data_IF_590952282988
#
_entry.id   IF_590952282988
#
_cell.length_a   1.000
_cell.length_b   1.000
_cell.length_c   1.000
_cell.angle_alpha   90.00
_cell.angle_beta   90.00
_cell.angle_gamma   90.00
#
_symmetry.space_group_name_H-M   'P 1'
#
loop_
_entity.id
_entity.type
_entity.pdbx_description
1 polymer ?
#
# COMPACT_ATOMS: atom_id res chain seq x y z
N UNK A 1 3.65 -59.32 -11.56
CA UNK A 1 5.22 -59.55 -11.01
C UNK A 1 5.80 -58.48 -10.95
N UNK A 2 5.02 -57.47 -9.99
CA UNK A 2 6.19 -57.02 -9.37
C UNK A 2 7.98 -56.72 -9.62
N UNK A 3 8.62 -55.51 -9.73
CA UNK A 3 9.03 -55.03 -8.96
C UNK A 3 8.77 -53.59 -9.30
N UNK A 4 8.21 -53.23 -8.61
CA UNK A 4 7.86 -51.60 -8.21
C UNK A 4 9.23 -51.40 -6.81
N UNK A 5 9.90 -51.22 -7.03
CA UNK A 5 10.64 -51.13 -5.72
C UNK A 5 10.87 -49.60 -5.49
N UNK A 6 10.18 -49.27 -4.76
CA UNK A 6 10.36 -48.63 -3.26
C UNK A 6 11.97 -47.09 -3.47
N UNK A 7 12.51 -47.16 -4.68
CA UNK A 7 14.02 -46.37 -4.45
C UNK A 7 13.45 -44.93 -4.11
N UNK A 8 12.49 -44.44 -4.55
CA UNK A 8 11.56 -43.01 -3.90
C UNK A 8 12.01 -42.99 -2.60
N UNK A 9 11.36 -43.36 -1.73
CA UNK A 9 11.08 -43.70 -0.23
C UNK A 9 12.59 -43.44 0.18
N UNK A 10 12.97 -44.66 0.03
CA UNK A 10 14.65 -44.68 0.40
C UNK A 10 15.41 -43.56 0.87
N UNK A 11 15.66 -43.29 -0.23
CA UNK A 11 16.47 -41.61 -0.72
C UNK A 11 15.49 -40.68 -0.08
N UNK A 12 14.22 -40.35 0.34
CA UNK A 12 14.03 -39.60 1.19
C UNK A 12 14.39 -39.46 2.58
N UNK A 13 14.58 -40.48 3.23
CA UNK A 13 15.53 -40.85 5.11
C UNK A 13 16.99 -40.50 4.59
N UNK A 14 17.59 -40.71 3.07
CA UNK A 14 18.75 -40.48 3.15
C UNK A 14 18.79 -38.72 2.94
N UNK A 15 18.12 -38.24 2.35
CA UNK A 15 18.30 -36.05 2.08
C UNK A 15 17.61 -35.87 3.55
N UNK A 16 17.15 -36.48 4.20
CA UNK A 16 16.23 -36.12 5.57
C UNK A 16 17.34 -36.37 6.58
N UNK A 17 18.09 -37.35 6.61
CA UNK A 17 19.10 -37.86 7.33
C UNK A 17 20.48 -36.77 7.32
N UNK A 18 21.12 -36.23 5.61
CA UNK A 18 21.86 -35.46 5.54
C UNK A 18 21.73 -33.63 5.89
N UNK A 19 20.49 -33.76 5.94
CA UNK A 19 19.53 -32.50 6.30
C UNK A 19 20.34 -32.47 7.98
N UNK A 20 19.77 -33.05 8.55
CA UNK A 20 20.27 -33.17 9.78
C UNK A 20 21.46 -33.25 10.79
N UNK A 21 22.67 -33.39 9.86
CA UNK A 21 24.06 -33.55 10.28
C UNK A 21 24.60 -31.89 10.07
N UNK A 22 25.23 -31.51 10.38
CA UNK A 22 25.78 -29.75 10.56
C UNK A 22 26.71 -29.49 9.70
N UNK A 23 27.05 -30.72 8.58
CA UNK A 23 28.04 -30.62 7.18
C UNK A 23 27.05 -31.16 6.33
N UNK A 24 26.75 -31.06 5.26
CA UNK A 24 26.27 -31.36 4.30
C UNK A 24 27.72 -32.00 3.18
N UNK A 25 27.70 -32.82 2.59
CA UNK A 25 28.86 -33.22 2.50
C UNK A 25 29.08 -33.02 0.62
N UNK A 26 30.01 -32.71 -0.30
CA UNK A 26 29.99 -32.67 -1.31
C UNK A 26 29.37 -33.48 -2.30
N UNK A 27 29.92 -35.31 -2.06
CA UNK A 27 29.35 -36.22 -2.64
C UNK A 27 27.75 -36.14 -2.43
N UNK A 28 26.89 -35.95 -1.47
CA UNK A 28 25.54 -35.99 -1.41
C UNK A 28 24.97 -34.62 -2.20
N UNK A 29 25.71 -33.24 -2.42
CA UNK A 29 25.28 -32.24 -3.56
C UNK A 29 25.50 -32.84 -4.75
N UNK A 30 26.37 -33.21 -5.38
CA UNK A 30 26.63 -34.03 -6.31
C UNK A 30 25.55 -34.74 -6.92
N UNK A 31 25.73 -35.69 -5.96
CA UNK A 31 24.22 -36.83 -6.55
C UNK A 31 22.91 -36.04 -6.57
N UNK A 32 22.66 -35.32 -5.75
CA UNK A 32 21.38 -34.31 -5.73
C UNK A 32 21.37 -33.34 -7.50
N UNK A 33 22.37 -33.03 -7.68
CA UNK A 33 22.65 -32.24 -8.97
C UNK A 33 22.49 -32.98 -9.99
N UNK A 34 23.27 -34.60 -9.99
CA UNK A 34 22.89 -35.92 -10.82
C UNK A 34 21.50 -35.89 -10.93
N UNK A 35 20.41 -35.76 -9.68
CA UNK A 35 19.88 -36.46 -9.73
C UNK A 35 18.35 -35.15 -10.30
N UNK A 36 18.49 -34.19 -9.77
CA UNK A 36 18.00 -32.96 -10.81
C UNK A 36 18.31 -33.57 -12.55
N UNK A 37 19.54 -33.17 -13.10
CA UNK A 37 19.64 -33.62 -14.81
C UNK A 37 19.23 -34.80 -15.37
N UNK A 38 18.94 -35.93 -14.10
CA UNK A 38 18.31 -36.56 -14.69
C UNK A 38 16.94 -36.72 -15.08
N UNK A 39 16.04 -35.54 -14.71
CA UNK A 39 14.73 -35.36 -14.18
C UNK A 39 13.87 -36.41 -13.05
N UNK A 40 14.56 -36.77 -12.03
CA UNK A 40 14.02 -37.32 -10.99
C UNK A 40 13.45 -36.54 -10.10
N UNK A 41 12.24 -36.47 -9.51
CA UNK A 41 11.65 -35.51 -8.31
C UNK A 41 12.29 -35.66 -7.70
N UNK A 42 12.28 -34.15 -6.91
CA UNK A 42 13.03 -33.55 -5.34
C UNK A 42 11.84 -32.95 -4.85
N UNK A 43 11.32 -32.81 -3.99
CA UNK A 43 10.64 -32.03 -3.14
C UNK A 43 11.03 -30.17 -3.23
N UNK A 44 10.31 -29.69 -3.72
CA UNK A 44 10.68 -27.97 -3.22
C UNK A 44 11.29 -27.59 -2.07
N UNK A 45 10.67 -28.35 -0.95
CA UNK A 45 11.12 -27.86 0.38
C UNK A 45 12.53 -28.76 1.01
N UNK A 46 13.01 -29.39 0.42
CA UNK A 46 14.58 -29.80 0.67
C UNK A 46 15.34 -29.52 -0.24
N UNK A 47 14.85 -29.29 -1.71
CA UNK A 47 15.47 -28.45 -2.69
C UNK A 47 16.09 -27.12 -1.72
N UNK A 48 15.11 -26.65 -1.18
CA UNK A 48 15.49 -24.72 -0.46
C UNK A 48 16.11 -25.46 0.38
N UNK A 49 16.36 -25.95 1.61
CA UNK A 49 16.81 -26.17 2.31
C UNK A 49 17.96 -26.93 2.21
N UNK A 50 17.99 -27.57 1.27
CA UNK A 50 20.23 -27.70 0.77
C UNK A 50 20.74 -26.94 0.23
N UNK A 51 19.82 -25.67 -0.43
CA UNK A 51 20.08 -24.69 -1.33
C UNK A 51 20.47 -23.64 0.23
N UNK A 52 19.64 -23.51 0.93
CA UNK A 52 19.86 -22.48 2.27
C UNK A 52 21.00 -23.03 2.97
N UNK A 53 21.26 -24.37 3.51
CA UNK A 53 22.45 -24.88 4.21
C UNK A 53 23.79 -24.58 3.31
N UNK A 54 23.81 -25.09 2.28
CA UNK A 54 25.24 -25.38 1.25
C UNK A 54 25.60 -23.74 0.75
N UNK A 55 24.64 -22.63 0.34
CA UNK A 55 24.74 -21.25 -0.36
C UNK A 55 25.40 -22.47 -1.81
N UNK A 56 25.28 -23.56 -2.14
CA UNK A 56 25.29 -23.97 -3.57
C UNK A 56 24.80 -22.66 -4.55
N UNK A 57 25.60 -21.99 -5.46
CA UNK A 57 25.64 -21.18 -6.36
C UNK A 57 24.70 -22.40 -7.39
N UNK A 58 25.47 -23.52 -7.87
CA UNK A 58 25.36 -24.05 -9.13
C UNK A 58 23.93 -25.44 -8.89
N UNK A 59 23.93 -25.99 -7.21
CA UNK A 59 22.31 -26.17 -7.18
C UNK A 59 21.34 -25.52 -7.26
N UNK A 60 21.58 -23.82 -6.88
CA UNK A 60 20.33 -22.89 -6.84
C UNK A 60 20.58 -22.64 -8.60
N UNK A 61 21.27 -22.44 -8.98
CA UNK A 61 21.04 -22.28 -10.55
C UNK A 61 20.31 -23.38 -11.76
N UNK A 62 20.60 -24.68 -11.32
CA UNK A 62 19.94 -25.42 -11.62
C UNK A 62 18.23 -25.90 -11.36
N UNK A 63 17.76 -25.21 -10.68
CA UNK A 63 16.42 -25.55 -9.44
C UNK A 63 15.85 -24.31 -9.41
N UNK A 64 16.56 -23.30 -9.58
CA UNK A 64 15.81 -21.59 -9.70
C UNK A 64 14.77 -21.57 -10.15
N UNK A 65 14.38 -21.50 -11.65
CA UNK A 65 13.09 -21.51 -11.84
C UNK A 65 11.81 -22.51 -11.50
N UNK A 66 12.39 -23.83 -11.28
CA UNK A 66 11.16 -24.47 -10.32
C UNK A 66 10.83 -23.87 -8.94
N UNK A 67 11.54 -23.49 -7.82
CA UNK A 67 11.73 -22.87 -6.60
C UNK A 67 11.03 -21.53 -6.97
N UNK A 68 11.28 -20.99 -8.03
CA UNK A 68 10.51 -19.29 -8.30
C UNK A 68 9.30 -19.09 -8.43
N UNK A 69 8.56 -20.34 -9.10
CA UNK A 69 7.14 -20.89 -9.53
C UNK A 69 6.46 -20.85 -8.24
N UNK A 70 7.14 -21.50 -7.08
CA UNK A 70 6.20 -21.87 -5.56
C UNK A 70 6.48 -21.01 -4.55
N UNK A 71 5.70 -20.44 -4.08
CA UNK A 71 5.50 -19.42 -3.13
C UNK A 71 5.81 -19.91 -1.92
N UNK A 72 5.78 -21.47 -1.39
CA UNK A 72 6.63 -21.38 -0.12
C UNK A 72 8.06 -21.81 -0.65
N UNK A 73 8.42 -22.43 -1.45
CA UNK A 73 9.92 -22.37 -2.07
C UNK A 73 10.25 -20.72 -1.73
N UNK A 74 9.71 -20.20 -2.37
CA UNK A 74 10.26 -18.34 -1.99
C UNK A 74 10.36 -17.69 -0.69
N UNK A 75 9.22 -18.34 0.28
CA UNK A 75 9.34 -17.59 1.36
C UNK A 75 10.82 -18.71 1.96
N UNK A 76 10.50 -19.72 1.98
CA UNK A 76 11.28 -20.65 2.48
C UNK A 76 13.25 -19.98 2.26
N UNK A 77 13.08 -19.38 0.94
CA UNK A 77 14.50 -19.05 0.77
C UNK A 77 14.71 -17.51 1.12
N UNK A 78 13.60 -16.68 1.16
CA UNK A 78 13.69 -15.44 2.13
C UNK A 78 14.18 -15.48 3.42
N UNK A 79 13.28 -16.99 4.21
CA UNK A 79 13.71 -16.66 5.98
C UNK A 79 15.18 -17.53 6.02
N UNK A 80 15.49 -18.41 5.14
CA UNK A 80 16.72 -18.28 5.08
C UNK A 80 17.68 -17.40 4.30
N UNK A 81 17.29 -16.17 4.58
CA UNK A 81 18.28 -15.09 3.61
C UNK A 81 19.17 -15.29 2.78
N UNK A 82 18.78 -16.57 2.06
CA UNK A 82 19.28 -17.00 0.74
C UNK A 82 19.80 -15.35 0.05
N UNK A 83 21.10 -15.02 -0.58
CA UNK A 83 21.69 -13.99 -1.59
C UNK A 83 20.70 -13.84 -2.72
N UNK A 84 19.52 -13.86 -2.53
CA UNK A 84 19.14 -13.21 -4.21
C UNK A 84 18.22 -12.74 -4.29
N UNK A 85 18.13 -11.21 -4.80
CA UNK A 85 17.66 -9.76 -4.76
C UNK A 85 16.23 -10.82 -5.50
N UNK A 86 15.81 -11.06 -6.27
CA UNK A 86 14.76 -11.42 -7.17
C UNK A 86 13.98 -12.20 -6.54
N UNK A 87 14.41 -13.19 -5.53
CA UNK A 87 13.08 -13.64 -4.44
C UNK A 87 12.23 -12.83 -3.57
N UNK A 88 12.77 -12.02 -2.62
CA UNK A 88 12.24 -10.56 -2.43
C UNK A 88 10.87 -9.92 -3.70
N UNK A 89 11.98 -9.89 -4.43
CA UNK A 89 10.97 -9.00 -5.80
C UNK A 89 9.57 -9.73 -6.06
N UNK A 90 10.11 -11.03 -6.44
CA UNK A 90 9.29 -11.87 -7.10
C UNK A 90 7.59 -12.37 -5.91
N UNK A 91 8.41 -12.19 -4.70
CA UNK A 91 7.46 -12.73 -3.30
C UNK A 91 6.31 -11.03 -3.84
N UNK A 92 7.22 -9.98 -3.69
CA UNK A 92 6.02 -8.61 -3.97
C UNK A 92 5.35 -8.51 -4.90
N UNK A 93 5.49 -8.79 -6.17
CA UNK A 93 5.33 -8.94 -7.46
C UNK A 93 4.04 -10.16 -7.14
N UNK A 94 3.97 -11.07 -6.57
CA UNK A 94 2.87 -12.39 -6.40
C UNK A 94 2.05 -11.71 -5.31
N UNK A 95 2.50 -11.33 -4.17
CA UNK A 95 1.74 -10.54 -3.27
C UNK A 95 0.77 -9.12 -3.79
N UNK A 96 0.91 -8.75 -5.08
CA UNK A 96 0.60 -7.36 -5.58
C UNK A 96 -0.09 -7.97 -6.19
N UNK A 97 -0.37 -8.87 -7.89
CA UNK A 97 -0.98 -9.20 -8.10
C UNK A 97 -1.99 -10.24 -7.57
N UNK A 98 -1.65 -11.00 -6.31
CA UNK A 98 -2.99 -11.87 -5.28
C UNK A 98 -3.68 -10.59 -4.94
N UNK A 99 -3.31 -9.64 -4.67
CA UNK A 99 -4.17 -8.44 -3.96
C UNK A 99 -5.80 -8.55 -3.60
N UNK A 100 -6.44 -9.03 -5.19
CA UNK A 100 -7.67 -9.40 -4.60
C UNK A 100 -8.09 -10.37 -4.14
N UNK A 101 -7.20 -11.43 -3.70
CA UNK A 101 -7.59 -13.29 -3.37
C UNK A 101 -8.13 -12.28 -1.52
N UNK A 102 -8.95 -12.90 -1.20
CA UNK A 102 -9.53 -12.46 -0.02
C UNK A 102 -9.65 -13.47 0.98
N UNK A 103 -8.56 -13.65 2.04
CA UNK A 103 -8.57 -15.02 2.96
C UNK A 103 -7.37 -16.19 2.59
N UNK A 104 -6.63 -15.45 1.25
CA UNK A 104 -5.50 -16.46 0.78
C UNK A 104 -4.78 -16.42 1.93
N UNK A 105 -4.48 -17.73 2.37
CA UNK A 105 -3.31 -17.95 3.82
C UNK A 105 -1.77 -17.79 3.10
N UNK A 106 -1.88 -17.64 1.49
CA UNK A 106 -0.26 -17.46 1.10
C UNK A 106 0.28 -16.00 1.56
N UNK A 107 -0.87 -15.54 1.04
CA UNK A 107 -0.75 -14.08 1.26
C UNK A 107 0.17 -13.21 2.61
N UNK A 108 -0.79 -13.93 3.54
CA UNK A 108 -0.43 -13.95 5.14
C UNK A 108 0.77 -14.03 5.04
N UNK A 109 1.71 -15.75 4.56
CA UNK A 109 2.25 -16.33 4.92
C UNK A 109 3.28 -14.76 4.42
N UNK A 110 3.04 -14.58 2.99
CA UNK A 110 4.48 -13.84 2.10
C UNK A 110 4.42 -12.43 3.12
N UNK A 111 3.54 -11.95 3.74
CA UNK A 111 3.67 -10.58 4.71
C UNK A 111 4.74 -10.70 6.20
N UNK A 112 3.98 -11.87 6.48
CA UNK A 112 4.74 -12.59 7.71
C UNK A 112 6.42 -12.24 7.39
N UNK A 113 6.47 -13.25 5.97
CA UNK A 113 8.10 -13.32 6.04
C UNK A 113 8.85 -12.38 5.38
N UNK A 114 8.14 -11.31 5.05
CA UNK A 114 8.87 -9.75 4.24
C UNK A 114 8.50 -8.74 5.99
N UNK A 115 7.75 -9.23 6.95
CA UNK A 115 8.51 -8.73 8.16
C UNK A 115 9.13 -8.90 9.19
N UNK A 116 9.62 -10.34 8.90
CA UNK A 116 11.17 -10.82 9.73
C UNK A 116 12.42 -10.81 9.04
N UNK A 117 12.60 -10.73 7.64
CA UNK A 117 13.46 -10.48 6.76
C UNK A 117 13.20 -10.10 5.53
N UNK A 118 12.44 -9.68 5.12
CA UNK A 118 12.67 -8.06 4.11
C UNK A 118 13.10 -7.10 4.06
N UNK A 119 13.61 -6.17 3.62
CA UNK A 119 14.24 -5.21 3.01
C UNK A 119 13.91 -3.84 3.15
N UNK A 120 14.27 -2.65 3.16
CA UNK A 120 13.89 -1.28 2.86
C UNK A 120 13.21 -0.97 1.69
N UNK A 121 13.28 -1.95 0.65
CA UNK A 121 12.93 -1.42 -0.46
C UNK A 121 11.59 -2.26 -0.84
N UNK A 122 10.99 -3.20 -0.21
CA UNK A 122 9.79 -3.52 0.00
C UNK A 122 8.51 -2.97 0.50
N UNK A 123 8.97 -1.60 1.13
CA UNK A 123 8.33 -0.81 1.80
C UNK A 123 7.02 0.27 0.65
N UNK A 124 7.97 0.62 -0.59
CA UNK A 124 7.03 1.06 -1.30
C UNK A 124 6.01 0.23 -2.12
N UNK A 125 5.67 -0.80 -2.29
CA UNK A 125 5.03 -2.20 -2.89
C UNK A 125 3.75 -2.35 -1.60
N UNK A 126 4.53 -2.47 -0.40
CA UNK A 126 3.83 -2.99 0.80
C UNK A 126 2.72 -1.97 1.00
N UNK A 127 3.21 -0.42 1.22
CA UNK A 127 2.69 0.48 0.69
C UNK A 127 1.09 0.54 0.33
N UNK A 128 1.92 0.27 -1.21
CA UNK A 128 0.61 0.41 -2.48
C UNK A 128 -0.33 -0.93 -2.16
N UNK A 129 -0.01 -1.57 -1.49
CA UNK A 129 -0.94 -2.97 -1.30
C UNK A 129 -1.84 -2.83 0.28
N UNK A 130 -1.17 -2.12 1.13
CA UNK A 130 -2.30 -1.77 2.39
C UNK A 130 -2.95 -0.33 1.59
N UNK A 131 -2.76 0.35 0.90
CA UNK A 131 -3.49 1.23 0.34
C UNK A 131 -4.73 0.86 -0.66
N UNK A 132 -4.47 -0.09 -1.36
CA UNK A 132 -5.42 -0.73 -2.20
C UNK A 132 -6.71 -1.77 -1.62
N UNK A 133 -5.89 -2.07 -0.47
CA UNK A 133 -6.87 -2.73 0.76
C UNK A 133 -7.87 -1.99 1.62
N UNK A 134 -7.33 -0.99 1.83
CA UNK A 134 -8.05 0.01 2.69
C UNK A 134 -9.85 0.62 2.52
N UNK A 135 -9.64 1.00 1.18
CA UNK A 135 -10.97 1.40 0.70
C UNK A 135 -11.68 0.02 0.62
N UNK A 136 -11.60 -0.97 0.38
CA UNK A 136 -12.13 -2.48 -0.04
C UNK A 136 -12.44 -2.43 1.61
N UNK A 137 -11.77 -2.60 2.26
CA UNK A 137 -12.22 -2.82 4.05
C UNK A 137 -12.99 -1.78 4.32
N UNK A 138 -13.16 -0.60 4.36
CA UNK A 138 -13.99 0.62 4.92
C UNK A 138 -15.49 0.15 4.41
N UNK A 139 -15.76 0.10 2.58
CA UNK A 139 -16.61 -0.53 1.74
C UNK A 139 -17.02 -1.35 2.27
N UNK A 140 -16.53 -2.48 2.67
CA UNK A 140 -17.31 -3.73 2.99
C UNK A 140 -18.15 -3.43 4.54
N UNK A 141 -17.54 -2.66 5.64
CA UNK A 141 -17.98 -2.15 6.76
C UNK A 141 -18.92 -2.12 6.65
N UNK A 142 -19.15 -0.53 5.54
CA UNK A 142 -20.64 0.07 5.05
C UNK A 142 -21.63 -0.86 4.33
N UNK A 143 -21.24 -2.23 3.64
CA UNK A 143 -22.57 -2.65 3.64
C UNK A 143 -22.93 -4.03 4.38
N UNK A 144 -22.21 -4.67 5.25
CA UNK A 144 -22.01 -5.50 6.35
C UNK A 144 -22.45 -5.12 7.55
N UNK A 145 -22.93 -2.81 7.46
CA UNK A 145 -23.46 -2.68 8.55
C UNK A 145 -24.80 -1.82 8.15
N UNK A 146 -24.87 -1.76 6.85
CA UNK A 146 -26.42 -1.39 6.66
C UNK A 146 -27.10 -3.07 5.97
N UNK A 147 -26.68 -4.00 5.83
CA UNK A 147 -26.70 -5.45 6.05
C UNK A 147 -27.57 -5.69 7.74
N UNK A 148 -26.64 -5.39 8.41
CA UNK A 148 -27.27 -5.80 9.65
C UNK A 148 -28.31 -4.89 10.32
N UNK A 149 -28.52 -3.91 9.70
CA UNK A 149 -29.68 -2.88 10.48
C UNK A 149 -30.92 -3.18 9.82
N UNK A 150 -30.64 -3.92 8.53
CA UNK A 150 -32.07 -4.29 7.92
C UNK A 150 -32.40 -5.70 8.72
N UNK A 151 -33.09 -6.06 9.64
CA UNK A 151 -33.72 -7.18 10.39
C UNK A 151 -34.04 -8.44 8.83
N UNK A 152 -33.53 -9.16 8.87
CA UNK A 152 -34.20 -10.13 7.93
C UNK A 152 -32.98 -11.08 7.54
N UNK A 153 -33.25 -12.46 8.51
CA UNK A 153 -32.98 -13.91 8.21
C UNK A 153 -30.93 -14.16 7.98
N UNK A 154 -30.66 -14.65 9.38
CA UNK A 154 -29.03 -14.92 8.96
C UNK A 154 -28.77 -15.83 7.59
N UNK A 155 -29.09 -15.20 6.48
CA UNK A 155 -28.16 -15.61 5.18
C UNK A 155 -26.85 -15.78 4.98
N UNK A 156 -26.10 -17.33 4.57
CA UNK A 156 -25.13 -17.71 4.66
C UNK A 156 -24.30 -16.61 4.21
N UNK A 157 -24.88 -15.93 3.23
CA UNK A 157 -23.90 -14.76 2.24
C UNK A 157 -23.77 -13.48 3.36
N UNK A 158 -24.76 -13.11 4.13
CA UNK A 158 -24.27 -12.04 5.55
C UNK A 158 -23.08 -12.64 5.92
N UNK A 159 -22.94 -13.79 6.27
CA UNK A 159 -21.92 -14.43 7.77
C UNK A 159 -20.69 -14.85 6.85
N UNK A 160 -20.94 -15.13 5.48
CA UNK A 160 -19.83 -14.82 4.27
C UNK A 160 -18.97 -13.29 3.87
N UNK A 161 -19.71 -12.92 4.27
CA UNK A 161 -19.36 -11.25 4.07
C UNK A 161 -18.57 -10.33 5.59
N UNK A 162 -19.24 -11.08 6.48
CA UNK A 162 -18.37 -10.83 7.89
C UNK A 162 -17.49 -11.56 7.86
N UNK A 163 -17.14 -12.69 7.66
CA UNK A 163 -16.08 -13.09 7.30
C UNK A 163 -14.40 -13.07 6.49
N UNK A 164 -15.20 -12.49 5.50
CA UNK A 164 -14.31 -11.54 4.79
C UNK A 164 -13.61 -10.69 4.91
N UNK A 165 -14.66 -9.66 5.34
CA UNK A 165 -14.26 -8.90 5.92
C UNK A 165 -12.99 -8.20 7.33
N UNK A 166 -13.36 -9.47 8.01
CA UNK A 166 -12.49 -9.77 8.93
C UNK A 166 -11.31 -10.27 8.59
N UNK A 167 -10.75 -11.10 7.50
CA UNK A 167 -9.81 -11.70 7.11
C UNK A 167 -9.25 -10.81 6.88
N UNK A 168 -9.67 -9.36 5.40
CA UNK A 168 -9.03 -8.37 5.23
C UNK A 168 -8.40 -7.48 5.98
N UNK A 169 -9.34 -7.30 7.61
CA UNK A 169 -8.88 -6.56 8.72
C UNK A 169 -7.60 -7.14 8.98
N UNK A 170 -7.81 -8.35 9.35
CA UNK A 170 -6.49 -9.12 9.95
C UNK A 170 -5.44 -9.36 8.55
N UNK A 171 -5.40 -8.99 7.64
CA UNK A 171 -4.13 -9.28 6.72
C UNK A 171 -3.83 -7.51 6.36
N UNK A 172 -4.63 -6.79 6.92
CA UNK A 172 -4.22 -4.81 6.48
C UNK A 172 -3.50 -4.83 8.10
N UNK A 173 -3.76 -5.25 9.50
CA UNK A 173 -3.34 -5.00 10.43
C UNK A 173 -1.82 -6.10 10.15
N UNK A 174 -1.87 -7.16 9.77
CA UNK A 174 -0.55 -7.60 9.63
C UNK A 174 0.36 -6.53 8.70
N UNK A 175 0.12 -6.18 7.32
CA UNK A 175 0.57 -5.66 6.44
C UNK A 175 1.12 -4.07 7.68
N UNK A 176 0.37 -3.34 7.93
CA UNK A 176 0.98 -2.47 8.99
C UNK A 176 2.02 -2.80 9.66
N UNK A 177 1.75 -4.27 10.32
CA UNK A 177 2.92 -4.21 11.23
C UNK A 177 4.28 -4.86 10.71
N UNK A 178 4.27 -5.50 9.28
CA UNK A 178 5.34 -5.76 8.12
C UNK A 178 5.91 -4.49 8.09
N UNK A 179 5.35 -3.03 7.88
CA UNK A 179 5.89 -1.90 7.30
C UNK A 179 6.55 -1.31 8.13
N UNK A 180 6.29 -1.93 9.40
CA UNK A 180 6.48 -1.12 11.08
C UNK A 180 7.79 -2.16 10.66
N UNK A 181 8.03 -3.30 11.13
CA UNK A 181 9.14 -4.10 11.51
C UNK A 181 10.46 -3.54 10.45
N UNK A 182 9.71 -3.77 9.24
CA UNK A 182 10.87 -3.05 8.37
C UNK A 182 11.24 -2.09 7.66
N UNK A 183 10.62 -0.99 8.91
CA UNK A 183 10.98 0.69 8.81
C UNK A 183 11.77 0.90 9.87
N UNK A 184 11.78 0.00 11.51
CA UNK A 184 12.48 0.27 12.34
C UNK A 184 13.96 -0.71 11.39
N UNK A 185 13.95 -1.84 11.31
CA UNK A 185 14.99 -2.10 10.61
C UNK A 185 16.10 -1.28 10.22
N UNK A 186 15.26 -0.50 9.27
CA UNK A 186 16.18 0.13 8.32
C UNK A 186 16.46 1.57 8.82
N UNK A 187 16.12 1.66 10.23
CA UNK A 187 16.24 3.20 10.99
C UNK A 187 17.62 2.16 12.06
N UNK A 188 18.22 1.06 12.05
CA UNK A 188 18.74 0.79 13.04
C UNK A 188 19.59 0.34 12.57
N UNK A 189 19.87 -0.06 10.66
CA UNK A 189 20.65 -0.57 10.52
C UNK A 189 22.34 0.79 10.14
N UNK A 190 22.12 1.80 10.38
CA UNK A 190 22.94 3.06 9.99
C UNK A 190 23.32 3.17 11.23
N UNK A 191 25.16 3.28 11.08
CA UNK A 191 25.99 4.30 11.65
C UNK A 191 25.99 5.57 10.53
N UNK A 192 26.16 6.42 11.43
CA UNK A 192 26.24 7.97 10.59
C UNK A 192 27.23 8.14 9.43
N UNK A 193 26.47 7.70 7.93
CA UNK A 193 27.53 8.90 6.76
C UNK A 193 26.29 8.51 5.82
N UNK A 194 25.71 10.17 5.20
CA UNK A 194 25.61 10.32 4.20
C UNK A 194 25.10 9.57 2.61
N UNK A 195 24.31 9.07 2.89
CA UNK A 195 23.10 8.64 1.43
C UNK A 195 22.08 9.49 1.02
N UNK A 196 21.94 10.75 0.28
CA UNK A 196 21.00 11.38 -0.20
C UNK A 196 20.07 10.64 -0.79
N UNK A 197 18.70 10.91 -0.18
CA UNK A 197 17.34 10.31 -1.28
C UNK A 197 17.75 10.55 -2.69
N UNK A 198 17.25 9.83 -3.51
CA UNK A 198 17.06 10.05 -4.88
C UNK A 198 15.94 10.89 -4.90
N UNK A 199 15.63 12.18 -4.64
CA UNK A 199 14.93 13.31 -4.36
C UNK A 199 14.92 13.45 -6.37
N UNK A 200 13.80 13.15 -7.10
CA UNK A 200 13.25 13.29 -8.60
C UNK A 200 14.01 15.04 -8.64
N UNK A 201 14.62 15.43 -9.66
CA UNK A 201 15.19 16.87 -9.58
C UNK A 201 13.70 17.23 -10.27
N UNK A 202 13.32 17.93 -9.43
CA UNK A 202 12.56 19.27 -9.37
C UNK A 202 13.40 20.28 -8.57
N UNK A 203 13.50 21.18 -9.19
CA UNK A 203 14.61 21.89 -9.10
C UNK A 203 14.65 23.03 -7.89
N UNK A 204 15.34 23.50 -6.80
CA UNK A 204 14.65 24.62 -5.73
C UNK A 204 14.44 25.78 -6.61
N UNK A 205 13.64 25.82 -7.06
CA UNK A 205 12.59 26.98 -6.70
C UNK A 205 12.28 27.52 -5.12
N UNK A 206 12.76 28.62 -4.67
CA UNK A 206 12.36 28.62 -3.38
C UNK A 206 11.01 29.17 -3.20
N UNK A 207 9.99 27.95 -2.27
CA UNK A 207 8.98 27.74 -1.83
C UNK A 207 8.95 29.31 -1.48
N UNK A 208 7.77 29.79 -2.10
CA UNK A 208 7.29 30.96 -1.38
C UNK A 208 6.47 30.86 -0.25
N UNK A 209 6.76 31.18 1.07
CA UNK A 209 6.31 31.18 1.98
C UNK A 209 4.87 31.41 2.12
N UNK A 210 4.07 30.58 2.69
CA UNK A 210 2.91 30.57 2.88
C UNK A 210 2.37 31.82 3.54
N UNK A 211 1.67 33.04 3.42
CA UNK A 211 0.95 33.88 4.14
C UNK A 211 0.35 33.44 4.95
N UNK A 212 0.41 33.84 6.59
CA UNK A 212 -0.25 33.27 8.05
C UNK A 212 -1.79 33.76 7.36
N UNK A 213 -2.28 34.91 6.37
CA UNK A 213 -3.65 35.03 6.22
C UNK A 213 -4.66 33.87 5.31
N UNK A 214 -3.45 33.27 4.52
CA UNK A 214 -4.16 31.88 4.26
C UNK A 214 -4.29 31.01 4.85
N UNK A 215 -3.30 31.13 5.76
CA UNK A 215 -3.86 29.50 7.19
C UNK A 215 -4.97 29.64 7.87
N UNK A 216 -5.16 31.52 8.10
CA UNK A 216 -5.98 31.26 8.40
C UNK A 216 -7.83 31.51 7.93
N UNK A 217 -7.36 31.93 7.12
CA UNK A 217 -8.60 31.44 5.79
C UNK A 217 -9.18 29.88 5.72
N UNK A 218 -7.78 29.62 5.64
CA UNK A 218 -8.22 27.30 5.12
C UNK A 218 -8.99 27.44 6.44
N UNK A 219 -8.40 28.18 7.60
CA UNK A 219 -8.73 27.48 8.76
C UNK A 219 -10.26 28.07 9.29
N UNK A 220 -10.30 28.87 8.88
CA UNK A 220 -11.81 30.03 9.42
C UNK A 220 -13.15 28.95 8.29
N UNK A 221 -12.78 28.86 7.19
CA UNK A 221 -13.31 28.36 6.55
C UNK A 221 -14.10 26.58 6.24
N UNK A 222 -12.58 25.84 6.53
CA UNK A 222 -12.76 24.38 7.34
C UNK A 222 -13.55 24.52 9.21
N UNK A 223 -13.52 25.70 9.60
CA UNK A 223 -14.26 25.43 10.97
C UNK A 223 -15.89 26.14 10.73
N UNK A 224 -15.92 26.54 9.29
CA UNK A 224 -17.52 27.30 9.15
C UNK A 224 -18.39 25.82 8.52
N UNK A 225 -17.43 25.14 7.69
CA UNK A 225 -18.18 24.18 7.11
C UNK A 225 -18.62 22.46 8.35
N UNK A 226 -17.65 22.75 9.02
CA UNK A 226 -18.26 21.69 10.30
C UNK A 226 -18.87 22.23 10.97
N UNK A 227 -19.11 24.06 11.58
CA UNK A 227 -20.02 24.63 12.08
C UNK A 227 -21.68 24.30 11.26
N UNK A 228 -22.00 24.38 9.83
CA UNK A 228 -23.01 24.01 8.67
C UNK A 228 -23.22 22.39 8.87
N UNK A 229 -22.38 21.44 9.47
CA UNK A 229 -22.51 19.98 8.82
C UNK A 229 -23.95 19.56 9.07
N UNK A 230 -24.69 19.94 10.19
CA UNK A 230 -25.68 18.84 10.70
C UNK A 230 -26.87 20.25 10.31
N UNK A 231 -26.78 21.38 9.58
CA UNK A 231 -27.81 22.12 9.42
C UNK A 231 -27.99 22.67 8.21
N UNK A 232 -27.36 22.59 7.70
CA UNK A 232 -27.19 23.13 6.44
C UNK A 232 -26.02 22.10 5.23
N UNK A 233 -25.96 21.22 4.87
CA UNK A 233 -25.46 20.58 4.00
C UNK A 233 -24.88 21.19 2.84
N UNK A 234 -25.45 22.22 2.14
CA UNK A 234 -24.87 22.67 0.79
C UNK A 234 -24.25 24.35 1.40
N UNK A 235 -24.52 24.80 2.46
CA UNK A 235 -23.15 25.78 3.31
C UNK A 235 -22.39 24.86 3.65
N UNK A 236 -22.62 23.87 4.33
CA UNK A 236 -21.27 23.03 4.67
C UNK A 236 -20.01 23.06 3.27
N UNK A 237 -20.79 22.25 2.03
CA UNK A 237 -19.90 21.79 1.18
C UNK A 237 -19.31 23.07 0.62
N UNK A 238 -20.08 24.50 0.54
CA UNK A 238 -19.53 25.62 -0.11
C UNK A 238 -18.51 26.03 0.90
N UNK A 239 -18.73 26.02 2.02
CA UNK A 239 -17.17 26.58 3.05
C UNK A 239 -16.31 25.56 3.01
N UNK A 240 -16.35 24.03 2.21
CA UNK A 240 -15.76 23.33 2.82
C UNK A 240 -14.89 23.16 1.12
N UNK A 241 -15.22 23.60 0.27
CA UNK A 241 -14.87 23.79 -1.08
C UNK A 241 -13.94 25.07 -1.07
N UNK A 242 -14.34 25.93 -0.20
CA UNK A 242 -13.40 27.29 -0.42
C UNK A 242 -12.21 26.90 0.44
N UNK A 243 -12.20 26.35 1.48
CA UNK A 243 -11.05 26.02 2.53
C UNK A 243 -10.11 25.23 1.46
N UNK A 244 -10.69 24.27 0.59
CA UNK A 244 -9.64 23.71 -0.44
C UNK A 244 -9.23 24.42 -1.46
N UNK A 245 -10.15 25.35 -2.16
CA UNK A 245 -9.32 25.84 -3.00
C UNK A 245 -8.76 26.87 -2.68
N UNK A 246 -8.73 28.07 -1.82
CA UNK A 246 -7.93 28.30 -0.91
C UNK A 246 -6.41 28.12 -0.66
N UNK A 247 -6.31 26.65 -0.43
CA UNK A 247 -4.62 25.67 -0.13
C UNK A 247 -4.58 25.31 -1.57
N UNK A 248 -5.07 24.77 -2.47
CA UNK A 248 -4.64 24.69 -3.67
C UNK A 248 -4.55 26.23 -4.66
N UNK A 249 -4.97 27.32 -4.58
CA UNK A 249 -4.17 28.88 -4.56
C UNK A 249 -3.18 28.73 -4.26
N UNK A 250 -3.07 28.60 -2.49
CA UNK A 250 -1.77 28.63 -2.09
C UNK A 250 -0.32 27.91 -2.76
N UNK A 251 -1.25 26.74 -2.65
CA UNK A 251 -0.16 25.19 -3.53
C UNK A 251 0.56 25.72 -4.91
N UNK A 252 -0.32 26.13 -5.96
CA UNK A 252 -0.11 27.21 -7.06
C UNK A 252 0.72 28.31 -7.06
N UNK A 253 0.80 29.29 -6.24
CA UNK A 253 1.24 30.73 -5.58
C UNK A 253 3.00 30.08 -5.29
N UNK A 254 2.94 29.39 -4.18
CA UNK A 254 4.08 28.59 -4.06
C UNK A 254 5.30 28.50 -4.68
N UNK A 255 4.55 27.41 -6.23
CA UNK A 255 5.56 26.97 -7.32
C UNK A 255 5.52 27.79 -8.48
N UNK A 256 4.74 28.97 -8.34
CA UNK A 256 4.68 29.88 -9.21
C UNK A 256 4.02 29.35 -10.89
N UNK A 257 2.98 28.87 -10.42
CA UNK A 257 2.23 27.84 -11.30
C UNK A 257 0.61 28.29 -11.49
N UNK A 258 0.17 28.86 -12.82
CA UNK A 258 -0.91 29.53 -12.85
C UNK A 258 -1.66 28.41 -13.48
N UNK A 259 -3.30 28.44 -13.96
CA UNK A 259 -3.94 27.85 -15.01
C UNK A 259 -4.05 28.86 -16.45
N UNK A 260 -3.43 28.51 -17.79
CA UNK A 260 -3.07 29.01 -18.80
C UNK A 260 -3.66 30.51 -19.30
N UNK A 261 -5.12 30.14 -18.67
CA UNK A 261 -6.18 31.36 -19.24
C UNK A 261 -6.83 31.77 -18.30
N UNK A 262 -6.67 32.15 -16.98
CA UNK A 262 -7.37 32.15 -15.85
C UNK A 262 -6.66 32.85 -15.05
N UNK A 263 -6.62 34.21 -14.40
CA UNK A 263 -5.55 34.21 -13.05
C UNK A 263 -5.73 33.23 -11.81
N UNK A 264 -5.60 33.81 -11.07
CA UNK A 264 -5.09 32.61 -10.09
C UNK A 264 -6.94 32.66 -8.82
N UNK A 265 -6.95 33.79 -8.63
CA UNK A 265 -7.63 34.48 -7.89
C UNK A 265 -9.08 34.33 -8.80
N UNK A 266 -9.17 33.72 -9.80
CA UNK A 266 -10.16 33.74 -10.55
C UNK A 266 -10.91 32.07 -11.10
N UNK A 267 -9.53 31.53 -10.52
CA UNK A 267 -9.53 30.00 -11.11
C UNK A 267 -10.59 29.26 -10.21
N UNK A 268 -11.33 28.37 -11.14
CA UNK A 268 -12.21 27.35 -10.26
C UNK A 268 -11.36 26.60 -10.03
N UNK A 269 -11.72 25.38 -8.91
CA UNK A 269 -11.23 24.53 -8.50
C UNK A 269 -10.73 23.40 -9.40
N UNK A 270 -11.65 23.16 -10.27
CA UNK A 270 -10.95 21.98 -11.68
C UNK A 270 -9.68 22.66 -12.14
N UNK A 271 -9.50 23.97 -12.81
CA UNK A 271 -8.80 24.55 -12.76
C UNK A 271 -7.89 24.13 -12.28
N UNK A 272 -7.76 24.70 -10.87
CA UNK A 272 -6.30 24.47 -10.05
C UNK A 272 -5.82 23.21 -9.64
N UNK A 273 -7.02 22.00 -10.05
CA UNK A 273 -6.39 20.60 -9.39
C UNK A 273 -5.93 20.11 -10.48
N UNK A 274 -6.25 20.57 -11.94
CA UNK A 274 -5.36 20.17 -13.27
C UNK A 274 -3.76 21.00 -13.19
N UNK A 275 -3.77 21.72 -12.62
CA UNK A 275 -2.56 22.65 -12.37
C UNK A 275 -1.61 21.35 -11.60
N UNK A 276 -2.27 21.31 -10.82
CA UNK A 276 -1.48 20.41 -9.36
C UNK A 276 -1.18 19.09 -9.84
N UNK A 277 -2.14 18.61 -10.57
CA UNK A 277 -1.71 17.21 -11.51
C UNK A 277 -0.75 17.14 -11.97
N UNK A 278 -0.43 17.82 -12.94
CA UNK A 278 -0.12 18.25 -13.84
C UNK A 278 1.26 18.40 -13.53
N UNK A 279 1.87 19.16 -12.31
CA UNK A 279 3.25 19.52 -11.84
C UNK A 279 3.46 18.71 -10.41
N UNK A 280 2.81 17.27 -10.82
CA UNK A 280 2.94 16.64 -9.79
C UNK A 280 2.80 17.28 -7.92
N UNK A 281 2.34 18.17 -7.57
CA UNK A 281 1.79 18.65 -6.43
C UNK A 281 1.28 18.02 -5.75
N UNK A 282 0.39 17.26 -5.78
CA UNK A 282 -0.21 16.45 -4.81
C UNK A 282 0.01 14.96 -4.92
N UNK A 283 0.10 14.32 -3.56
CA UNK A 283 0.35 12.79 -3.82
C UNK A 283 -0.74 12.02 -4.10
N UNK A 284 -0.76 11.33 -4.46
CA UNK A 284 -1.43 10.28 -5.89
C UNK A 284 -2.78 10.03 -5.05
N UNK A 285 -2.43 9.37 -3.26
CA UNK A 285 -3.42 9.35 -2.52
C UNK A 285 -4.73 10.60 -2.21
N UNK A 286 -3.92 11.91 -2.37
CA UNK A 286 -4.90 12.96 -2.39
C UNK A 286 -5.33 13.52 -3.49
N UNK A 287 -5.16 13.42 -4.78
CA UNK A 287 -5.75 13.25 -5.97
C UNK A 287 -6.76 12.45 -6.25
N UNK A 288 -7.55 11.52 -5.34
CA UNK A 288 -8.54 11.13 -5.68
C UNK A 288 -9.09 11.89 -4.44
N UNK A 289 -8.81 11.93 -2.88
CA UNK A 289 -9.68 13.27 -2.10
C UNK A 289 -9.95 14.29 -2.89
N UNK A 290 -9.01 15.21 -3.76
CA UNK A 290 -9.05 16.44 -4.14
C UNK A 290 -9.88 16.52 -5.55
N UNK A 291 -10.09 15.47 -6.31
CA UNK A 291 -11.17 15.19 -7.50
C UNK A 291 -12.45 14.57 -6.72
N UNK A 292 -12.71 14.18 -5.73
CA UNK A 292 -14.02 13.69 -5.27
C UNK A 292 -14.91 14.37 -4.26
N UNK A 293 -13.71 15.30 -3.13
CA UNK A 293 -14.26 16.55 -2.95
C UNK A 293 -14.20 18.08 -4.20
N UNK A 294 -13.92 17.79 -5.35
CA UNK A 294 -13.97 18.90 -6.35
C UNK A 294 -15.97 18.55 -7.03
N UNK A 295 -15.70 16.96 -7.36
CA UNK A 295 -17.12 16.23 -7.37
C UNK A 295 -18.36 17.13 -6.62
N UNK A 296 -18.12 16.85 -5.40
CA UNK A 296 -19.41 16.63 -4.71
C UNK A 296 -19.36 18.32 -4.64
N UNK A 297 -18.69 19.38 -4.15
CA UNK A 297 -17.83 20.70 -3.69
C UNK A 297 -18.81 21.16 -5.00
N UNK A 298 -18.92 20.55 -6.18
CA UNK A 298 -19.81 21.14 -7.68
C UNK A 298 -20.77 20.93 -7.73
N UNK A 299 -21.50 19.83 -7.33
CA UNK A 299 -22.89 19.43 -7.27
C UNK A 299 -23.86 20.61 -6.71
N UNK A 300 -23.30 21.26 -5.59
CA UNK A 300 -24.38 22.82 -4.66
C UNK A 300 -24.42 23.24 -5.78
N UNK A 301 -23.72 23.82 -6.89
CA UNK A 301 -23.48 24.94 -7.54
C UNK A 301 -24.73 24.83 -8.80
N UNK A 302 -24.58 23.53 -9.76
CA UNK A 302 -24.90 23.65 -10.76
C UNK A 302 -26.11 23.30 -10.95
N UNK A 303 -26.85 22.27 -9.87
CA UNK A 303 -28.10 21.57 -9.46
C UNK A 303 -28.95 22.20 -8.83
N UNK A 304 -29.74 23.39 -9.08
CA UNK A 304 -30.58 24.05 -8.07
C UNK A 304 -32.53 23.37 -8.26
N UNK A 305 -32.51 22.46 -8.64
CA UNK A 305 -34.08 22.31 -8.56
C UNK A 305 -34.23 20.31 -8.59
N UNK A 306 -33.50 19.67 -9.13
CA UNK A 306 -33.46 18.27 -9.24
C UNK A 306 -32.96 17.37 -8.09
N UNK A 307 -31.97 17.51 -7.59
CA UNK A 307 -31.20 16.43 -6.44
C UNK A 307 -31.00 17.19 -5.04
N UNK A 308 -31.60 18.28 -4.75
CA UNK A 308 -31.79 18.72 -3.54
C UNK A 308 -31.52 18.30 -2.67
N UNK A 309 -32.62 16.74 -2.51
CA UNK A 309 -32.76 15.50 -1.59
C UNK A 309 -31.57 15.01 -1.70
N UNK A 310 -30.64 15.18 -2.19
CA UNK A 310 -29.25 13.57 -2.57
C UNK A 310 -28.53 14.11 -1.94
N UNK A 311 -28.66 15.34 -1.45
CA UNK A 311 -27.22 16.43 -0.26
C UNK A 311 -27.73 15.55 0.94
N UNK A 312 -27.39 14.82 1.46
CA UNK A 312 -27.69 14.09 2.84
C UNK A 312 -26.36 14.43 3.98
N UNK A 313 -27.41 14.83 4.93
CA UNK A 313 -25.77 15.04 5.96
C UNK A 313 -24.82 13.91 6.47
N UNK A 314 -25.52 12.82 5.94
CA UNK A 314 -23.97 11.86 5.96
C UNK A 314 -23.85 12.10 4.87
N UNK A 315 -23.76 12.39 3.65
CA UNK A 315 -22.84 12.17 2.49
C UNK A 315 -22.01 13.91 2.77
N UNK A 316 -22.43 14.69 3.26
CA UNK A 316 -21.68 15.77 3.80
C UNK A 316 -20.57 15.49 4.63
N UNK A 317 -20.39 14.73 5.84
CA UNK A 317 -20.08 14.51 6.80
C UNK A 317 -18.75 13.54 6.17
N UNK A 318 -19.27 12.58 5.38
CA UNK A 318 -18.23 11.82 4.42
C UNK A 318 -17.12 12.73 3.57
N UNK A 319 -17.69 13.68 2.74
CA UNK A 319 -16.73 14.75 2.34
C UNK A 319 -15.66 15.79 2.89
N UNK A 320 -16.52 16.00 4.28
CA UNK A 320 -15.59 16.86 5.25
C UNK A 320 -14.67 16.11 5.87
N UNK A 321 -14.48 14.97 6.04
CA UNK A 321 -13.58 14.21 6.70
C UNK A 321 -12.23 14.38 5.20
N UNK A 322 -12.35 14.38 4.34
CA UNK A 322 -11.59 13.93 3.08
C UNK A 322 -11.25 15.64 3.40
N UNK A 323 -11.89 16.66 3.40
CA UNK A 323 -11.47 18.27 3.52
C UNK A 323 -10.63 18.22 4.74
N UNK A 324 -11.03 17.56 6.13
CA UNK A 324 -9.92 17.84 7.53
C UNK A 324 -8.91 16.88 7.22
N UNK A 325 -8.67 15.70 6.27
CA UNK A 325 -7.50 15.23 5.92
C UNK A 325 -6.57 15.84 4.51
N UNK A 326 -7.29 16.84 3.53
CA UNK A 326 -6.05 17.47 2.67
C UNK A 326 -5.74 18.66 3.28
N UNK A 327 -6.50 19.06 4.32
CA UNK A 327 -5.58 20.19 4.86
C UNK A 327 -5.22 20.15 6.05
N UNK A 328 -5.07 18.85 6.78
CA UNK A 328 -4.18 18.64 7.58
C UNK A 328 -2.61 18.22 6.76
N UNK A 329 -2.58 17.55 5.77
CA UNK A 329 -1.67 16.78 4.82
C UNK A 329 -1.14 18.67 4.64
N UNK A 330 -2.20 19.36 3.85
CA UNK A 330 -1.28 20.79 3.47
C UNK A 330 -0.65 21.96 4.84
N UNK A 331 -1.17 21.68 5.69
CA UNK A 331 -0.74 22.34 6.86
C UNK A 331 0.81 21.86 7.42
N UNK A 332 0.72 20.49 7.28
CA UNK A 332 2.00 19.75 7.80
C UNK A 332 3.05 20.12 6.61
N UNK A 333 2.91 19.46 5.66
CA UNK A 333 3.56 19.93 4.28
C UNK A 333 4.21 21.05 3.89
N UNK A 334 3.53 21.90 3.89
CA UNK A 334 3.55 23.50 3.46
C UNK A 334 4.58 24.19 4.90
N UNK A 335 3.40 24.46 5.26
CA UNK A 335 4.34 24.86 6.67
C UNK A 335 5.34 24.07 7.27
N UNK A 336 5.08 22.76 7.75
CA UNK A 336 6.98 22.08 8.55
C UNK A 336 7.66 22.15 7.44
N UNK A 337 7.48 22.19 6.11
CA UNK A 337 9.24 22.81 5.27
C UNK A 337 9.35 24.18 5.21
N UNK A 338 8.86 25.45 5.81
CA UNK A 338 9.20 26.45 6.21
C UNK A 338 10.02 26.39 7.41
N UNK A 339 9.46 25.85 8.71
CA UNK A 339 10.22 25.69 9.79
C UNK A 339 11.76 25.25 9.80
N UNK A 340 11.74 24.41 8.63
CA UNK A 340 13.39 23.74 8.39
C UNK A 340 14.31 24.52 7.25
N UNK A 341 13.86 25.64 6.84
CA UNK A 341 14.81 26.36 5.72
C UNK A 341 15.06 27.78 6.42
N UNK A 342 15.05 27.92 7.86
CA UNK A 342 15.42 29.06 8.75
C UNK A 342 16.59 28.39 9.48
#
# INVERSE_FOLDING_TARGET
MNICGDDSLVRSETISELIGTDSFDDEALRALLDAQESGKYTPNETLVLVVAKTCSSELYLHVKDQLKEDVWSLIGLLTADYPDPDVERIILEKLFNEASEIGNHRRVAMVEALAEHGSVESLATLREILHEQVPLAQTKKFISAAINGARTEENISTLLMHVEAAAQRDFAEKLVHAIGLISERGKSAMPVQSARPVQEQIGPGDLVSIDEDVVKRITEFKSRAHYYRDKDSRASLQYARQAVECAWKAMCRSRGQSPEKTSLERATGGQLLAVLQTCGALPRDLELATKTINTFCNFTMHDQGEHENDLTPRLTKSVLLLVDEFVEWFMQTQLGAAEKSE
#
